data_IF_276504816356
#
_entry.id   IF_276504816356
#
_cell.length_a   1.000
_cell.length_b   1.000
_cell.length_c   1.000
_cell.angle_alpha   90.00
_cell.angle_beta   90.00
_cell.angle_gamma   90.00
#
_symmetry.space_group_name_H-M   'P 1'
#
loop_
_entity.id
_entity.type
_entity.pdbx_description
1 polymer ?
#
# COMPACT_ATOMS: atom_id res chain seq x y z
N UNK A 1 17.41 1.33 12.67
CA UNK A 1 16.22 0.29 12.07
C UNK A 1 14.95 0.13 12.45
N UNK A 2 14.49 0.30 13.56
CA UNK A 2 13.18 -0.49 14.33
C UNK A 2 12.16 0.76 14.02
N UNK A 3 12.34 1.92 14.16
CA UNK A 3 11.09 3.16 14.31
C UNK A 3 10.29 3.24 13.28
N UNK A 4 10.81 3.58 12.23
CA UNK A 4 10.06 3.00 10.76
C UNK A 4 9.15 2.19 10.80
N UNK A 5 9.84 0.83 10.95
CA UNK A 5 9.09 -0.41 11.29
C UNK A 5 7.57 0.04 12.07
N UNK A 6 7.70 0.18 13.16
CA UNK A 6 6.57 0.73 13.85
C UNK A 6 6.11 1.71 13.46
N UNK A 7 6.36 2.56 12.91
CA UNK A 7 5.14 3.68 12.43
C UNK A 7 4.44 2.77 11.24
N UNK A 8 5.34 2.05 9.90
CA UNK A 8 4.38 1.24 9.20
C UNK A 8 3.37 0.72 9.90
N UNK A 9 3.64 -0.16 10.84
CA UNK A 9 2.29 -1.05 11.35
C UNK A 9 1.36 -0.17 11.93
N UNK A 10 1.81 1.30 12.64
CA UNK A 10 0.97 1.94 13.27
C UNK A 10 -0.34 2.42 11.86
N UNK A 11 0.59 2.52 10.81
CA UNK A 11 0.13 3.50 9.79
C UNK A 11 -1.38 2.22 9.04
N UNK A 12 -0.58 0.97 8.86
CA UNK A 12 -1.50 0.33 8.10
C UNK A 12 -2.65 -0.11 9.30
N UNK A 13 -2.48 -0.10 10.57
CA UNK A 13 -3.53 -0.50 11.10
C UNK A 13 -4.47 1.03 10.95
N UNK A 14 -4.16 2.46 11.29
CA UNK A 14 -5.06 3.92 11.26
C UNK A 14 -5.00 3.57 9.45
N UNK A 15 -4.70 2.88 8.27
CA UNK A 15 -5.69 3.13 7.07
C UNK A 15 -6.30 1.73 7.27
N UNK A 16 -6.84 0.98 8.47
CA UNK A 16 -7.53 -0.07 8.17
C UNK A 16 -6.64 -1.54 7.01
N UNK A 17 -5.69 -1.59 7.14
CA UNK A 17 -4.95 -1.85 6.02
C UNK A 17 -4.90 -2.23 4.83
N UNK A 18 -5.35 -0.98 4.20
CA UNK A 18 -5.40 -0.49 2.95
C UNK A 18 -4.15 0.40 2.37
N UNK A 19 -3.58 -0.18 1.41
CA UNK A 19 -2.72 0.68 0.71
C UNK A 19 -3.52 2.47 0.53
N UNK A 20 -2.27 3.30 0.75
CA UNK A 20 -2.71 5.20 0.96
C UNK A 20 -3.26 4.94 -0.89
N UNK A 21 -2.61 5.15 -1.59
CA UNK A 21 -2.10 4.69 -3.13
C UNK A 21 -3.75 4.43 -3.75
N UNK A 22 -3.44 3.30 -3.94
CA UNK A 22 -4.67 2.31 -4.31
C UNK A 22 -5.76 1.52 -3.77
N UNK A 23 -6.01 2.10 -2.64
CA UNK A 23 -7.06 1.38 -1.47
C UNK A 23 -7.07 -0.32 -1.48
N UNK A 24 -6.10 -0.92 -2.12
CA UNK A 24 -6.46 -2.45 -1.96
C UNK A 24 -6.21 -2.73 -0.65
N UNK A 25 -6.17 -4.42 -0.18
CA UNK A 25 -6.02 -4.60 1.07
C UNK A 25 -4.54 -4.98 1.07
N UNK A 26 -3.56 -4.68 2.03
CA UNK A 26 -2.20 -4.96 1.81
C UNK A 26 -1.87 -6.26 3.35
N UNK A 27 -0.84 -6.80 3.07
CA UNK A 27 -0.16 -8.04 4.21
C UNK A 27 0.98 -7.33 5.01
N UNK A 28 1.30 -7.80 6.03
CA UNK A 28 2.17 -7.93 6.79
C UNK A 28 2.63 -8.61 7.26
N UNK A 29 3.76 -9.52 7.57
CA UNK A 29 3.89 -10.69 8.32
C UNK A 29 4.11 -10.41 9.85
N UNK A 30 4.82 -9.24 10.39
CA UNK A 30 4.54 -8.91 11.54
C UNK A 30 3.09 -8.21 12.35
N UNK A 31 2.14 -7.77 11.38
CA UNK A 31 1.11 -7.36 11.84
C UNK A 31 0.21 -9.22 11.62
N UNK A 32 0.47 -9.87 10.71
CA UNK A 32 -0.45 -11.00 10.09
C UNK A 32 -0.09 -12.11 11.34
N UNK A 33 1.36 -11.89 11.79
CA UNK A 33 1.75 -13.23 13.11
C UNK A 33 1.09 -12.61 14.95
N UNK A 34 0.22 -11.02 14.80
CA UNK A 34 0.05 -10.55 15.78
C UNK A 34 -1.82 -11.11 15.77
N UNK A 35 -2.02 -10.91 14.37
CA UNK A 35 -3.16 -11.12 14.79
C UNK A 35 -3.67 -12.83 15.06
N UNK A 36 -4.62 -13.27 15.51
CA UNK A 36 -5.52 -14.14 16.54
C UNK A 36 -6.09 -14.98 15.29
N UNK A 37 -6.79 -14.33 14.70
CA UNK A 37 -7.46 -14.54 13.02
C UNK A 37 -6.68 -14.57 12.11
N UNK A 38 -5.92 -16.16 12.28
CA UNK A 38 -5.14 -16.36 10.93
C UNK A 38 -6.28 -17.20 9.87
N UNK A 39 -7.02 -15.77 9.12
CA UNK A 39 -7.10 -15.90 8.16
C UNK A 39 -6.16 -16.18 6.62
N UNK A 40 -5.10 -17.02 7.17
CA UNK A 40 -4.12 -17.18 6.09
C UNK A 40 -4.72 -18.49 5.29
N UNK A 41 -5.91 -17.84 3.93
CA UNK A 41 -6.05 -18.49 2.56
C UNK A 41 -4.64 -18.73 2.27
N UNK A 42 -3.90 -19.55 2.12
CA UNK A 42 -2.83 -20.31 1.63
C UNK A 42 -3.05 -20.05 -0.31
N UNK A 43 -2.82 -19.18 -0.41
CA UNK A 43 -2.78 -18.58 -2.14
C UNK A 43 -1.87 -17.47 -2.02
N UNK A 44 -0.74 -17.85 -2.16
CA UNK A 44 0.54 -16.59 -2.53
C UNK A 44 0.05 -15.33 -2.61
N UNK A 45 0.01 -14.30 -2.05
CA UNK A 45 -0.43 -12.77 -1.49
C UNK A 45 0.40 -12.27 -2.58
N UNK A 46 0.33 -11.70 -3.43
CA UNK A 46 0.80 -10.82 -3.98
C UNK A 46 1.90 -10.01 -3.85
N UNK A 47 3.35 -10.60 -3.98
CA UNK A 47 4.42 -9.37 -3.43
C UNK A 47 3.83 -7.79 -3.55
N UNK A 48 3.92 -7.39 -4.83
CA UNK A 48 2.66 -6.31 -4.80
C UNK A 48 2.21 -5.39 -4.00
N UNK A 49 0.88 -6.49 -3.16
CA UNK A 49 0.54 -5.92 -2.10
C UNK A 49 1.11 -6.24 -0.17
N UNK A 50 2.63 -6.44 -0.76
CA UNK A 50 3.14 -6.13 0.46
C UNK A 50 3.17 -5.20 1.41
N UNK A 51 3.44 -4.66 2.43
CA UNK A 51 3.07 -3.53 2.80
C UNK A 51 4.31 -3.09 3.28
N UNK A 52 4.55 -1.70 3.14
CA UNK A 52 5.95 -0.96 2.85
C UNK A 52 5.60 0.40 3.37
N UNK A 53 6.50 0.96 4.33
CA UNK A 53 6.80 2.72 4.73
C UNK A 53 7.06 3.52 3.17
N UNK A 54 6.03 4.34 3.35
CA UNK A 54 6.21 5.46 2.16
C UNK A 54 6.53 6.51 2.93
N UNK A 55 7.70 7.81 2.30
CA UNK A 55 7.89 8.81 2.84
C UNK A 55 6.61 9.63 1.60
N UNK A 56 6.24 10.47 2.35
CA UNK A 56 5.45 11.71 1.52
C UNK A 56 6.21 13.06 1.35
N UNK A 57 7.36 13.38 1.89
CA UNK A 57 8.45 13.91 1.88
C UNK A 57 9.71 13.29 1.67
N UNK A 58 10.51 13.15 0.68
CA UNK A 58 11.58 11.47 0.45
C UNK A 58 12.65 12.19 1.21
N UNK A 59 13.53 11.27 1.71
CA UNK A 59 14.38 11.23 2.28
C UNK A 59 15.66 11.78 2.43
N UNK A 60 15.98 12.21 0.61
CA UNK A 60 17.01 12.57 -0.19
C UNK A 60 16.71 13.97 0.33
N UNK A 61 15.53 14.84 0.33
CA UNK A 61 15.13 16.23 0.49
C UNK A 61 15.05 16.69 1.77
N UNK A 62 15.34 15.79 2.95
CA UNK A 62 15.28 15.74 3.88
C UNK A 62 14.04 15.44 4.91
N UNK A 63 13.20 14.83 4.41
CA UNK A 63 12.27 13.73 4.90
C UNK A 63 12.61 13.16 5.88
N UNK A 64 11.98 13.12 7.43
CA UNK A 64 12.27 12.48 8.28
C UNK A 64 11.63 11.39 8.39
N UNK A 65 11.94 10.70 9.66
CA UNK A 65 11.08 9.00 10.17
C UNK A 65 10.04 9.60 10.82
N UNK A 66 8.98 10.29 10.54
CA UNK A 66 7.79 10.55 11.72
C UNK A 66 7.06 10.15 10.99
N UNK A 67 5.77 10.14 12.23
CA UNK A 67 4.27 9.85 11.99
C UNK A 67 3.80 10.41 10.28
N UNK A 68 4.10 11.52 10.91
CA UNK A 68 3.20 12.63 9.62
C UNK A 68 3.98 12.63 8.26
N UNK A 69 4.86 12.07 8.25
CA UNK A 69 5.32 12.26 6.61
C UNK A 69 5.78 10.47 6.43
N UNK A 70 4.97 9.48 7.08
CA UNK A 70 5.11 8.33 6.49
C UNK A 70 3.65 7.73 6.65
N UNK A 71 3.31 7.01 5.66
CA UNK A 71 1.68 6.51 4.95
C UNK A 71 2.51 5.01 5.12
N UNK A 72 1.29 4.26 5.17
CA UNK A 72 1.47 2.64 4.88
C UNK A 72 1.00 2.39 3.42
N UNK A 73 1.75 1.83 2.34
CA UNK A 73 1.78 1.38 0.79
C UNK A 73 2.09 0.52 0.41
N UNK A 74 1.59 -0.50 -0.78
CA UNK A 74 1.97 -1.70 -1.07
C UNK A 74 3.08 -0.98 -1.85
N UNK A 75 4.13 -2.39 -1.80
CA UNK A 75 4.77 -2.13 -2.49
C UNK A 75 5.14 -2.02 -3.99
N UNK A 76 4.11 -2.47 -4.45
CA UNK A 76 3.88 -2.10 -5.88
C UNK A 76 3.91 -0.40 -6.21
N UNK A 77 2.84 0.08 -5.71
CA UNK A 77 2.89 1.32 -5.62
C UNK A 77 3.75 2.38 -5.16
N UNK A 78 3.97 1.89 -4.29
CA UNK A 78 5.43 2.58 -3.31
C UNK A 78 6.59 2.47 -4.43
N UNK A 79 7.22 1.44 -5.12
CA UNK A 79 8.43 0.83 -6.25
C UNK A 79 8.00 1.66 -7.45
N UNK A 80 6.60 1.84 -8.10
CA UNK A 80 6.48 2.42 -9.16
C UNK A 80 6.41 4.50 -9.05
N UNK A 81 6.18 4.83 -7.97
CA UNK A 81 6.15 5.77 -7.60
C UNK A 81 7.89 6.57 -8.06
N UNK A 82 8.64 5.90 -6.75
CA UNK A 82 10.72 6.00 -7.28
C UNK A 82 11.27 5.00 -7.78
N UNK A 83 10.92 4.41 -8.86
CA UNK A 83 10.97 4.58 -10.14
C UNK A 83 11.42 5.23 -11.09
N UNK A 84 10.46 6.59 -10.68
CA UNK A 84 11.16 7.80 -12.05
C UNK A 84 11.85 8.43 -11.50
N UNK A 85 12.74 8.98 -12.15
CA UNK A 85 14.40 9.83 -11.87
C UNK A 85 13.36 10.81 -10.62
N UNK A 86 12.27 11.49 -10.91
CA UNK A 86 11.83 12.67 -10.39
C UNK A 86 10.22 11.91 -9.97
N UNK A 87 10.34 11.41 -8.86
CA UNK A 87 9.00 11.31 -8.29
C UNK A 87 8.40 12.63 -8.49
N UNK A 88 6.85 12.03 -8.66
CA UNK A 88 5.76 12.68 -8.50
C UNK A 88 5.68 12.97 -7.16
N UNK A 89 4.52 14.43 -6.55
CA UNK A 89 4.24 14.57 -5.68
C UNK A 89 3.21 13.02 -5.08
N UNK A 90 3.40 12.74 -3.79
CA UNK A 90 2.11 11.51 -3.17
C UNK A 90 0.73 11.83 -3.68
N UNK A 91 0.62 13.40 -3.96
CA UNK A 91 -0.76 13.54 -4.28
C UNK A 91 -1.09 13.14 -5.81
N UNK A 92 -0.12 13.54 -6.69
CA UNK A 92 0.49 13.20 -7.53
C UNK A 92 -0.16 12.01 -8.29
N UNK A 93 1.14 11.44 -7.71
CA UNK A 93 0.99 10.08 -7.80
C UNK A 93 -0.33 9.20 -7.15
N UNK A 94 -1.17 9.22 -6.26
CA UNK A 94 -2.28 8.74 -6.01
C UNK A 94 -3.73 9.19 -7.07
N UNK A 95 -3.26 10.43 -7.99
CA UNK A 95 -4.32 10.27 -8.83
C UNK A 95 -3.78 9.74 -9.77
N UNK A 96 -3.08 9.87 -10.15
CA UNK A 96 -2.14 9.08 -11.28
C UNK A 96 -2.84 7.46 -10.82
N UNK A 97 -2.99 6.52 -9.54
CA UNK A 97 -2.98 5.98 -9.36
C UNK A 97 -4.55 5.62 -9.00
N UNK A 98 -5.27 5.88 -8.64
CA UNK A 98 -6.48 6.30 -8.75
C UNK A 98 -7.36 6.00 -10.13
N UNK A 99 -6.97 6.91 -11.37
CA UNK A 99 -6.94 6.81 -12.68
C UNK A 99 -6.81 5.74 -13.21
N UNK A 100 -5.34 4.95 -13.15
CA UNK A 100 -5.40 3.62 -13.63
C UNK A 100 -6.29 2.20 -13.23
N UNK A 101 -6.57 2.75 -11.37
CA UNK A 101 -6.95 1.31 -10.75
C UNK A 101 -8.75 1.47 -11.67
N UNK A 102 -9.22 2.79 -11.79
CA UNK A 102 -10.22 2.93 -12.30
C UNK A 102 -10.75 2.53 -13.48
N UNK A 103 -9.68 2.33 -14.70
CA UNK A 103 -9.24 1.72 -16.04
C UNK A 103 -9.17 0.61 -15.71
N UNK A 104 -8.76 -0.13 -14.82
CA UNK A 104 -8.41 -1.52 -14.17
C UNK A 104 -6.59 -1.90 -15.09
N UNK A 105 -6.17 -0.81 -15.27
CA UNK A 105 -4.75 -0.75 -15.45
C UNK A 105 -3.87 -0.36 -14.72
N UNK A 106 -4.07 -0.53 -13.45
CA UNK A 106 -3.04 -0.90 -12.56
C UNK A 106 -2.50 -1.85 -12.01
N UNK A 107 -2.79 -2.40 -10.86
CA UNK A 107 -2.17 -3.44 -9.99
C UNK A 107 -3.32 -5.20 -10.42
N UNK A 108 -4.84 -4.69 -10.63
CA UNK A 108 -5.52 -5.72 -11.25
C UNK A 108 -5.34 -6.06 -12.42
N UNK A 109 -4.58 -5.50 -13.15
CA UNK A 109 -4.24 -5.95 -14.82
C UNK A 109 -2.68 -7.04 -14.15
N UNK A 110 -2.27 -7.24 -13.35
CA UNK A 110 -1.08 -7.97 -12.77
C UNK A 110 -1.46 -9.19 -11.76
N UNK A 111 -2.85 -8.94 -11.13
CA UNK A 111 -3.24 -10.02 -10.22
C UNK A 111 -4.32 -10.45 -10.44
N UNK A 112 -3.63 -11.77 -11.25
CA UNK A 112 -5.40 -12.51 -11.72
C UNK A 112 -6.01 -12.81 -10.53
N UNK A 113 -6.95 -12.69 -11.01
CA UNK A 113 -8.55 -12.06 -10.29
C UNK A 113 -8.79 -13.53 -9.45
N UNK A 114 -7.90 -14.41 -8.74
CA UNK A 114 -8.21 -15.27 -7.94
C UNK A 114 -8.65 -15.49 -7.05
N UNK A 115 -9.87 -14.96 -6.54
CA UNK A 115 -10.51 -14.15 -5.42
C UNK A 115 -10.73 -12.44 -4.79
N UNK A 116 -10.27 -11.95 -5.63
CA UNK A 116 -10.81 -10.59 -4.86
C UNK A 116 -12.00 -10.27 -5.11
N UNK A 117 -13.26 -11.49 -5.43
CA UNK A 117 -14.43 -10.57 -5.52
C UNK A 117 -15.22 -10.51 -3.78
N UNK A 118 -15.16 -9.53 -3.44
CA UNK A 118 -15.22 -9.09 -2.12
C UNK A 118 -15.66 -7.57 -2.30
N UNK A 119 -16.63 -7.76 -2.61
CA UNK A 119 -18.00 -6.10 -2.54
C UNK A 119 -17.02 -5.09 -2.98
N UNK A 120 -17.32 -4.16 -4.71
CA UNK A 120 -17.49 -3.14 -5.17
C UNK A 120 -18.84 -3.06 -5.73
N UNK A 121 -19.53 -3.14 -5.16
CA UNK A 121 -20.76 -2.54 -5.52
C UNK A 121 -22.13 -1.97 -4.42
N UNK A 122 -22.44 -0.86 -4.68
CA UNK A 122 -22.86 0.34 -5.86
C UNK A 122 -23.52 1.24 -5.04
N UNK A 123 -22.99 2.37 -4.60
CA UNK A 123 -23.88 3.27 -4.17
C UNK A 123 -25.57 3.30 -4.86
N UNK A 124 -26.13 3.35 -3.84
CA UNK A 124 -27.99 3.70 -3.91
C UNK A 124 -27.85 5.31 -4.09
#
# INVERSE_FOLDING_TARGET
MGFVKRIRQRKMIAQGGRCYYCGLPMWDDAVEAASSQRNYQTRRTPKALRCTAEHLHARSDGGRDTDENIVAACWYCNSQRHKRKCPPSPEEHRVYVQKRMAAGKWLLAQVSLVGLTATLTRPL
#
